data_IF_666296693656
#
_entry.id   IF_666296693656
#
_cell.length_a   1.000
_cell.length_b   1.000
_cell.length_c   1.000
_cell.angle_alpha   90.00
_cell.angle_beta   90.00
_cell.angle_gamma   90.00
#
_symmetry.space_group_name_H-M   'P 1'
#
loop_
_entity.id
_entity.type
_entity.pdbx_description
1 polymer ?
#
# COMPACT_ATOMS: atom_id res chain seq x y z
N UNK A 1 17.90 -3.27 1.87
CA UNK A 1 18.66 -2.92 0.91
C UNK A 1 19.46 -4.15 0.32
N UNK A 2 19.56 -3.75 -0.72
CA UNK A 2 20.18 -4.32 -2.28
C UNK A 2 18.86 -4.65 -3.14
N UNK A 3 18.03 -4.29 -3.18
CA UNK A 3 16.22 -4.09 -4.20
C UNK A 3 16.89 -3.22 -5.24
N UNK A 4 15.99 -3.63 -6.51
CA UNK A 4 16.02 -2.50 -7.80
C UNK A 4 15.26 -1.18 -7.36
N UNK A 5 14.20 -1.39 -6.43
CA UNK A 5 13.12 -0.11 -5.75
C UNK A 5 14.43 0.45 -4.88
N UNK A 6 13.73 1.74 -5.32
CA UNK A 6 14.55 2.88 -4.15
C UNK A 6 13.89 2.59 -2.82
N UNK A 7 12.63 2.56 -2.66
CA UNK A 7 11.58 2.48 -1.57
C UNK A 7 10.88 1.09 -1.15
N UNK A 8 10.66 0.59 0.00
CA UNK A 8 9.84 0.01 0.19
C UNK A 8 8.55 0.59 1.41
N UNK A 9 7.22 0.74 0.53
CA UNK A 9 6.48 1.32 1.48
C UNK A 9 5.56 -0.31 2.37
N UNK A 10 5.68 -0.25 3.57
CA UNK A 10 5.06 -0.83 4.80
C UNK A 10 3.46 -0.42 4.74
N UNK A 11 2.59 -1.47 4.25
CA UNK A 11 1.21 -1.00 4.72
C UNK A 11 0.67 -2.40 5.56
N UNK A 12 -0.72 -1.91 6.31
CA UNK A 12 -1.20 -3.09 7.13
C UNK A 12 -2.66 -2.67 6.37
N UNK A 13 -2.87 -4.03 6.22
CA UNK A 13 -3.98 -4.33 5.31
C UNK A 13 -5.11 -4.89 5.73
N UNK A 14 -6.51 -4.34 6.02
CA UNK A 14 -7.67 -4.79 6.63
C UNK A 14 -7.57 -6.04 6.72
N UNK A 15 -8.42 -6.96 7.99
CA UNK A 15 -8.83 -8.28 7.72
C UNK A 15 -9.95 -8.48 6.94
N UNK A 16 -10.15 -9.87 6.28
CA UNK A 16 -11.76 -9.68 5.55
C UNK A 16 -12.43 -10.44 6.34
N UNK A 17 -13.99 -9.48 6.23
CA UNK A 17 -15.10 -9.62 7.03
C UNK A 17 -14.49 -8.51 8.21
N UNK A 18 -13.83 -7.93 8.94
CA UNK A 18 -13.67 -6.74 9.46
C UNK A 18 -15.02 -5.63 9.27
N UNK A 19 -14.85 -4.79 10.25
CA UNK A 19 -15.86 -3.81 10.10
C UNK A 19 -14.95 -2.87 9.13
N UNK A 20 -15.84 -2.08 8.30
CA UNK A 20 -15.42 -1.34 6.95
C UNK A 20 -14.12 -2.04 6.36
N UNK A 21 -14.09 -3.11 6.32
CA UNK A 21 -12.54 -3.41 5.65
C UNK A 21 -12.41 -3.50 3.51
N UNK A 22 -13.83 -2.59 3.27
CA UNK A 22 -13.58 -2.54 2.00
C UNK A 22 -13.07 -1.21 1.90
N UNK A 23 -13.35 -0.12 2.89
CA UNK A 23 -13.18 1.04 3.27
C UNK A 23 -11.83 1.42 3.50
N UNK A 24 -11.64 0.72 4.38
CA UNK A 24 -9.94 0.80 4.99
C UNK A 24 -8.78 0.23 3.57
N UNK A 25 -9.39 -1.07 3.32
CA UNK A 25 -8.46 -1.44 2.04
C UNK A 25 -8.43 -0.26 0.95
N UNK A 26 -9.08 0.59 0.51
CA UNK A 26 -9.41 1.73 -0.49
C UNK A 26 -8.25 2.64 0.27
N UNK A 27 -8.34 2.72 1.91
CA UNK A 27 -7.68 3.91 2.77
C UNK A 27 -5.84 3.58 2.73
N UNK A 28 -6.08 1.84 2.62
CA UNK A 28 -4.59 1.48 3.17
C UNK A 28 -4.17 1.93 1.50
N UNK A 29 -4.52 1.44 0.28
CA UNK A 29 -3.73 1.58 -1.15
C UNK A 29 -3.66 3.43 -1.23
N UNK A 30 -4.63 4.00 -1.00
CA UNK A 30 -4.49 5.89 -1.04
C UNK A 30 -2.88 6.50 -0.22
N UNK A 31 -2.83 5.43 1.25
CA UNK A 31 -1.49 6.22 1.90
C UNK A 31 -0.51 5.60 1.22
N UNK A 32 -0.80 4.49 0.64
CA UNK A 32 0.64 3.92 0.04
C UNK A 32 1.03 4.89 -1.28
N UNK A 33 -0.18 5.29 -1.94
CA UNK A 33 -0.32 6.35 -3.36
C UNK A 33 0.33 7.42 -2.92
N UNK A 34 -0.04 8.23 -1.61
CA UNK A 34 0.48 9.61 -0.78
C UNK A 34 2.19 9.70 -0.08
N UNK A 35 2.26 8.78 -0.15
CA UNK A 35 3.71 8.55 1.03
C UNK A 35 4.49 8.20 -0.52
N UNK A 36 4.30 7.56 -1.45
CA UNK A 36 5.17 7.40 -3.01
C UNK A 36 4.92 9.20 -3.62
N UNK A 37 3.92 9.80 -3.57
CA UNK A 37 4.24 11.44 -3.85
C UNK A 37 4.81 11.68 -3.29
N UNK A 38 4.88 11.55 -2.21
CA UNK A 38 5.78 12.94 -0.84
C UNK A 38 7.14 12.38 -1.05
N UNK A 39 7.53 11.05 -1.46
CA UNK A 39 8.80 10.71 -1.88
C UNK A 39 9.46 10.99 -3.50
N UNK A 40 8.24 11.63 -4.06
CA UNK A 40 8.32 12.27 -5.19
C UNK A 40 8.58 10.79 -6.34
N UNK A 41 8.17 9.55 -6.49
CA UNK A 41 8.66 8.71 -6.75
C UNK A 41 7.47 8.56 -7.92
N UNK A 42 7.93 8.04 -9.45
CA UNK A 42 7.42 8.14 -10.58
C UNK A 42 6.89 6.59 -10.83
N UNK A 43 7.21 6.06 -10.11
CA UNK A 43 6.55 4.28 -10.25
C UNK A 43 6.02 3.78 -8.89
N UNK A 44 5.19 3.07 -8.76
CA UNK A 44 5.02 2.07 -7.44
C UNK A 44 4.54 0.86 -8.35
N UNK A 45 4.91 -0.42 -7.02
CA UNK A 45 3.94 -1.70 -7.58
C UNK A 45 3.65 -1.90 -6.78
N UNK A 46 2.58 -2.50 -7.00
CA UNK A 46 1.20 -3.27 -5.76
C UNK A 46 1.26 -5.23 -5.91
N UNK A 47 1.44 -5.76 -5.06
CA UNK A 47 1.24 -6.67 -4.75
C UNK A 47 -0.49 -6.76 -4.94
N UNK A 48 -1.24 -8.17 -4.71
CA UNK A 48 -2.80 -8.48 -4.65
C UNK A 48 -2.81 -7.92 -3.24
N UNK A 49 -3.14 -6.69 -2.80
CA UNK A 49 -3.06 -6.57 -1.43
C UNK A 49 -4.42 -6.63 -0.49
N UNK A 50 -4.30 -7.23 0.45
CA UNK A 50 -5.55 -7.96 1.43
C UNK A 50 -6.45 -9.68 0.23
N UNK A 51 -5.66 -9.73 -0.09
CA UNK A 51 -5.94 -11.15 -1.38
C UNK A 51 -5.28 -12.57 -0.63
N UNK A 52 -4.26 -12.55 0.11
CA UNK A 52 -3.74 -13.04 0.70
C UNK A 52 -4.63 -14.15 1.64
#
# INVERSE_FOLDING_TARGET
>A
YGLPAKFVIHCNSPGWGSDKCEEMLDKTVKNCLALADEKKLKSVAFPSIGSG
#
